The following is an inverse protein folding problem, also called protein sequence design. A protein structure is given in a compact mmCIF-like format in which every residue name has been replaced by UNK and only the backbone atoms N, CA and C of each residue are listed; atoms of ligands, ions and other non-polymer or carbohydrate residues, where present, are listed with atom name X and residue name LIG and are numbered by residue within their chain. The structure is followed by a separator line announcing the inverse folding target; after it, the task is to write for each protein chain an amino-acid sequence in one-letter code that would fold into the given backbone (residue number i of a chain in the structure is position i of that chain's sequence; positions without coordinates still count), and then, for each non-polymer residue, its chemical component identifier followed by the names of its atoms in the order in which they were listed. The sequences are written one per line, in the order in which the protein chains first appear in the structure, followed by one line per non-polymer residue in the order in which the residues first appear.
data_IF_292977607144
#
_entry.id   IF_292977607144
#
_cell.length_a   1.000
_cell.length_b   1.000
_cell.length_c   1.000
_cell.angle_alpha   90.00
_cell.angle_beta   90.00
_cell.angle_gamma   90.00
#
_symmetry.space_group_name_H-M   'P 1'
#
loop_
_entity.id
_entity.type
_entity.pdbx_description
1 polymer ?
#
# COMPACT_ATOMS: atom_id res chain seq x y z
N UNK A 1 -3.37 9.01 3.81
CA UNK A 1 -2.46 8.78 4.69
C UNK A 1 -3.09 8.28 6.09
N UNK A 2 -2.13 8.14 6.89
CA UNK A 2 -2.31 7.94 8.25
C UNK A 2 -2.82 9.29 8.96
N UNK A 3 -3.46 8.93 10.20
CA UNK A 3 -3.63 10.31 10.66
C UNK A 3 -2.55 11.19 11.26
N UNK A 4 -1.74 10.85 11.36
CA UNK A 4 -0.78 11.58 12.64
C UNK A 4 0.30 12.36 11.66
N UNK A 5 0.48 11.76 10.42
CA UNK A 5 1.29 12.64 9.42
C UNK A 5 0.32 13.57 8.58
N UNK A 6 -0.68 14.05 8.78
CA UNK A 6 -1.78 14.80 8.26
C UNK A 6 -0.97 17.07 8.65
N UNK A 7 -0.97 17.54 8.40
CA UNK A 7 -1.02 18.88 8.28
C UNK A 7 -2.56 19.16 8.54
N UNK A 8 -2.37 20.63 9.08
CA UNK A 8 -3.89 21.18 9.56
C UNK A 8 -4.26 21.91 8.29
N UNK A 9 -5.00 21.27 7.60
CA UNK A 9 -5.82 21.17 6.12
C UNK A 9 -5.58 20.27 5.15
N UNK A 10 -5.22 19.18 5.47
CA UNK A 10 -5.20 17.79 4.80
C UNK A 10 -6.57 17.31 4.34
N UNK A 11 -7.68 17.49 3.66
CA UNK A 11 -8.69 16.54 3.50
C UNK A 11 -8.94 15.44 3.03
N UNK A 12 -7.55 14.54 3.18
CA UNK A 12 -7.35 13.48 2.85
C UNK A 12 -8.36 12.57 3.49
N UNK A 13 -8.98 11.40 2.41
CA UNK A 13 -10.06 10.49 3.31
C UNK A 13 -9.51 9.78 4.25
N UNK A 14 -10.06 8.73 4.71
CA UNK A 14 -9.31 8.07 6.17
C UNK A 14 -10.30 6.93 6.22
N UNK A 15 -9.93 5.59 6.45
CA UNK A 15 -10.88 4.17 6.72
C UNK A 15 -9.87 3.94 7.89
N UNK A 16 -10.81 3.52 8.66
CA UNK A 16 -10.55 2.57 9.85
C UNK A 16 -10.68 0.80 8.83
N UNK A 17 -9.70 -0.23 9.21
CA UNK A 17 -10.35 -1.03 8.78
C UNK A 17 -11.77 -1.59 9.25
N UNK A 18 -12.47 -2.34 8.82
CA UNK A 18 -14.43 -2.81 9.12
C UNK A 18 -14.06 -4.39 9.54
N UNK A 19 -13.95 -4.34 10.87
CA UNK A 19 -14.29 -5.64 11.65
C UNK A 19 -16.04 -6.47 11.47
N UNK A 20 -16.05 -7.55 11.73
CA UNK A 20 -15.50 -8.63 10.74
C UNK A 20 -15.57 -7.67 9.29
N UNK A 21 -13.84 -8.43 8.34
CA UNK A 21 -14.27 -7.86 6.94
C UNK A 21 -14.98 -8.97 6.38
N UNK A 22 -15.97 -8.36 5.50
CA UNK A 22 -17.08 -9.00 4.50
C UNK A 22 -16.40 -10.30 4.29
N UNK A 23 -17.36 -11.91 3.91
CA UNK A 23 -16.78 -12.64 3.19
C UNK A 23 -16.60 -12.89 1.96
N UNK A 24 -17.60 -11.82 0.97
CA UNK A 24 -17.49 -11.35 -0.27
C UNK A 24 -17.37 -9.83 -0.64
N UNK A 25 -15.90 -9.70 -0.56
CA UNK A 25 -15.73 -7.98 -1.07
C UNK A 25 -16.47 -8.04 -2.94
N UNK A 26 -17.70 -7.23 -2.41
CA UNK A 26 -18.82 -6.50 -3.61
C UNK A 26 -17.78 -5.26 -4.69
N UNK A 27 -18.14 -5.88 -5.83
CA UNK A 27 -17.78 -4.08 -6.82
C UNK A 27 -19.02 -3.61 -7.23
N UNK A 28 -19.10 -2.41 -6.20
CA UNK A 28 -20.36 -1.29 -6.09
C UNK A 28 -20.33 -0.84 -7.18
N UNK A 29 -18.95 0.04 -8.16
CA UNK A 29 -18.65 0.52 -8.89
C UNK A 29 -18.62 -0.56 -10.57
N UNK A 30 -17.99 0.65 -11.64
CA UNK A 30 -17.41 -0.14 -12.13
C UNK A 30 -15.76 -0.60 -12.40
N UNK A 31 -15.54 -0.75 -11.61
CA UNK A 31 -14.33 -0.99 -11.19
C UNK A 31 -13.22 -0.15 -12.32
N UNK A 32 -11.40 -0.77 -11.81
CA UNK A 32 -10.39 -0.16 -12.74
C UNK A 32 -9.41 -0.88 -13.30
N UNK A 33 -9.75 -1.68 -13.94
CA UNK A 33 -8.20 -2.38 -14.27
C UNK A 33 -6.86 -2.02 -14.65
N UNK A 34 -5.46 -1.97 -14.30
CA UNK A 34 -4.42 -1.74 -14.16
C UNK A 34 -3.97 -1.10 -15.40
N UNK A 35 -4.49 -1.40 -16.79
CA UNK A 35 -4.58 -1.04 -17.91
C UNK A 35 -5.40 0.16 -18.18
N UNK A 36 -6.11 0.93 -17.38
CA UNK A 36 -7.00 2.25 -17.16
C UNK A 36 -8.26 2.14 -17.80
N UNK A 37 -8.68 0.70 -18.53
CA UNK A 37 -10.07 0.35 -18.64
C UNK A 37 -10.96 -0.01 -18.21
N UNK A 38 -12.16 0.74 -17.82
CA UNK A 38 -13.42 0.59 -17.04
C UNK A 38 -14.42 -0.65 -17.60
N UNK A 39 -14.46 -1.63 -17.13
CA UNK A 39 -15.77 -2.62 -17.83
C UNK A 39 -16.97 -2.03 -17.91
N UNK A 40 -17.69 -1.84 -18.97
CA UNK A 40 -19.17 -1.33 -18.25
C UNK A 40 -19.62 -2.49 -17.77
N UNK A 41 -20.97 -1.91 -16.89
CA UNK A 41 -21.73 -2.48 -16.48
C UNK A 41 -22.68 -4.35 -16.88
N UNK A 42 -22.62 -4.15 -18.23
CA UNK A 42 -23.11 -4.99 -18.86
C UNK A 42 -22.08 -6.62 -18.61
N UNK A 43 -21.15 -6.08 -18.22
CA UNK A 43 -19.93 -7.27 -18.23
C UNK A 43 -20.46 -7.83 -16.70
N UNK A 44 -20.61 -9.23 -17.09
CA UNK A 44 -20.74 -10.38 -15.52
C UNK A 44 -19.91 -10.06 -14.76
N UNK A 45 -20.11 -9.88 -13.75
CA UNK A 45 -19.03 -10.22 -12.28
C UNK A 45 -18.62 -11.42 -12.02
N UNK A 46 -17.26 -11.82 -11.68
CA UNK A 46 -16.67 -13.13 -11.30
C UNK A 46 -16.47 -12.77 -10.07
N UNK A 47 -16.67 -13.91 -9.45
CA UNK A 47 -16.06 -14.29 -7.73
C UNK A 47 -14.35 -14.96 -7.69
N UNK A 48 -13.68 -14.13 -7.33
CA UNK A 48 -12.02 -15.00 -7.29
C UNK A 48 -12.34 -14.94 -5.74
N UNK A 49 -11.47 -16.54 -5.08
CA UNK A 49 -10.67 -16.15 -3.67
C UNK A 49 -9.67 -14.92 -3.46
N UNK A 50 -9.65 -14.31 -2.54
CA UNK A 50 -8.67 -13.48 -2.10
C UNK A 50 -7.84 -13.72 -0.80
N UNK A 51 -7.14 -13.77 -1.02
CA UNK A 51 -6.22 -13.03 1.09
C UNK A 51 -6.02 -11.88 1.45
N UNK A 52 -5.87 -11.50 2.14
CA UNK A 52 -6.10 -10.09 3.02
C UNK A 52 -5.40 -10.55 3.81
N UNK A 53 -4.46 -9.59 3.98
CA UNK A 53 -2.89 -9.77 4.84
C UNK A 53 -2.96 -8.42 5.77
N UNK A 54 -3.11 -8.90 6.91
CA UNK A 54 -3.33 -7.83 8.18
C UNK A 54 -2.08 -8.14 8.96
N UNK A 55 -1.86 -7.18 10.08
CA UNK A 55 -0.73 -7.12 11.17
C UNK A 55 -0.81 -8.54 11.69
N UNK A 56 -1.65 -9.17 12.41
CA UNK A 56 -1.80 -10.52 12.83
C UNK A 56 -2.01 -11.31 12.71
N UNK A 57 -2.87 -11.87 11.52
CA UNK A 57 -3.31 -12.91 10.82
C UNK A 57 -3.38 -12.67 9.47
N UNK A 58 -3.87 -13.63 8.86
CA UNK A 58 -4.14 -13.38 7.19
C UNK A 58 -6.03 -13.80 7.34
N UNK A 59 -6.63 -12.99 5.79
CA UNK A 59 -8.05 -13.18 5.95
C UNK A 59 -8.20 -13.65 4.62
N UNK A 60 -8.81 -15.60 4.72
CA UNK A 60 -9.16 -16.09 3.18
C UNK A 60 -10.70 -15.09 2.89
N UNK A 61 -10.84 -14.34 1.87
CA UNK A 61 -12.12 -14.14 1.29
C UNK A 61 -12.07 -14.21 0.00
N UNK A 62 -13.49 -13.41 -0.46
CA UNK A 62 -14.05 -13.62 -2.07
C UNK A 62 -13.84 -12.32 -2.25
N UNK A 63 -13.70 -11.74 -3.61
CA UNK A 63 -14.05 -10.82 -4.17
C UNK A 63 -14.33 -10.73 -5.75
N UNK A 64 -15.27 -9.86 -5.78
CA UNK A 64 -16.42 -9.58 -7.29
C UNK A 64 -15.41 -8.65 -8.03
N UNK A 65 -14.94 -9.04 -9.25
CA UNK A 65 -14.53 -8.66 -10.07
C UNK A 65 -15.09 -8.96 -11.48
N UNK A 66 -14.94 -7.96 -12.57
CA UNK A 66 -14.92 -7.95 -13.93
C UNK A 66 -13.57 -8.04 -14.80
N UNK A 67 -13.85 -9.23 -16.00
CA UNK A 67 -13.21 -9.56 -16.90
C UNK A 67 -12.60 -8.31 -17.65
N UNK A 68 -11.37 -7.77 -18.03
CA UNK A 68 -10.80 -6.55 -18.63
C UNK A 68 -10.61 -6.92 -19.91
N UNK A 69 -11.95 -6.50 -20.91
CA UNK A 69 -11.75 -6.53 -22.63
C UNK A 69 -10.22 -5.97 -23.17
N UNK A 70 -10.14 -4.66 -22.72
CA UNK A 70 -8.58 -4.46 -23.46
C UNK A 70 -7.17 -4.73 -22.93
N UNK A 71 -7.38 -5.62 -22.09
CA UNK A 71 -6.28 -6.82 -22.39
C UNK A 71 -6.73 -7.98 -22.76
N UNK A 72 -5.30 -8.18 -23.65
CA UNK A 72 -5.55 -9.25 -24.98
C UNK A 72 -5.38 -10.31 -24.36
N UNK A 73 -5.07 -10.73 -23.29
CA UNK A 73 -5.14 -12.53 -22.79
C UNK A 73 -6.19 -12.48 -21.42
N UNK A 74 -6.97 -11.61 -21.37
CA UNK A 74 -8.46 -12.28 -20.22
C UNK A 74 -7.91 -12.48 -19.09
N UNK A 75 -6.96 -12.63 -18.43
CA UNK A 75 -6.44 -12.77 -17.43
C UNK A 75 -6.52 -11.82 -16.42
N UNK A 76 -6.58 -10.46 -16.75
CA UNK A 76 -6.54 -9.36 -16.09
C UNK A 76 -8.02 -8.80 -15.82
N UNK A 77 -8.47 -8.78 -14.00
CA UNK A 77 -9.72 -7.96 -13.85
C UNK A 77 -9.67 -6.85 -12.97
N UNK A 78 -10.58 -6.18 -13.60
CA UNK A 78 -11.13 -4.77 -12.77
C UNK A 78 -11.89 -4.97 -11.42
N UNK A 79 -11.04 -4.90 -10.23
CA UNK A 79 -11.58 -5.14 -8.90
C UNK A 79 -11.94 -3.86 -8.22
N UNK A 80 -12.89 -3.92 -6.75
CA UNK A 80 -13.13 -3.26 -6.40
C UNK A 80 -11.84 -2.50 -5.55
N UNK A 81 -12.17 -0.98 -5.34
CA UNK A 81 -10.91 -0.50 -4.55
C UNK A 81 -10.49 -0.35 -2.87
N UNK A 82 -11.72 -0.96 -1.93
CA UNK A 82 -11.98 -1.34 -1.24
C UNK A 82 -11.38 -0.70 0.10
N UNK A 83 -10.95 1.06 -0.42
CA UNK A 83 -10.68 1.88 0.55
C UNK A 83 -11.25 2.11 1.85
N UNK A 84 -12.76 2.18 1.67
CA UNK A 84 -14.00 2.17 2.53
C UNK A 84 -13.91 0.95 3.69
N UNK A 85 -13.67 -0.24 2.79
CA UNK A 85 -13.61 -1.38 4.32
C UNK A 85 -11.85 -0.96 5.07
N UNK A 86 -11.09 -0.47 4.49
CA UNK A 86 -9.64 -0.10 5.36
C UNK A 86 -8.59 -0.98 4.31
N UNK A 87 -9.24 -1.46 3.37
CA UNK A 87 -7.88 -2.64 2.61
C UNK A 87 -7.79 -1.92 1.25
N UNK A 88 -6.24 -2.01 1.14
CA UNK A 88 -5.46 -1.93 -0.33
C UNK A 88 -5.74 -3.23 -1.27
N UNK A 89 -5.78 -2.71 -2.51
CA UNK A 89 -6.38 -3.87 -3.33
C UNK A 89 -5.04 -3.66 -4.57
N UNK A 90 -4.15 -4.88 -3.80
CA UNK A 90 -3.10 -5.01 -4.93
C UNK A 90 -3.22 -5.87 -5.98
N UNK A 91 -3.62 -6.26 -5.91
CA UNK A 91 -4.32 -7.16 -7.28
C UNK A 91 -5.09 -8.05 -7.36
N UNK A 92 -6.13 -7.85 -6.81
CA UNK A 92 -7.23 -8.95 -6.70
C UNK A 92 -7.69 -10.09 -6.07
N UNK A 93 -6.04 -11.01 -5.94
CA UNK A 93 -5.69 -12.23 -5.18
C UNK A 93 -5.11 -11.60 -4.21
N UNK A 94 -3.77 -10.91 -4.08
CA UNK A 94 -3.82 -9.86 -2.67
C UNK A 94 -3.83 -8.65 -2.52
N UNK A 95 -4.34 -8.51 -1.03
CA UNK A 95 -4.75 -7.40 0.05
C UNK A 95 -4.08 -6.93 1.04
N UNK A 96 -4.26 -5.87 0.87
CA UNK A 96 -3.20 -5.46 2.46
C UNK A 96 -4.25 -4.80 3.24
N UNK A 97 -4.28 -4.77 4.67
CA UNK A 97 -5.25 -3.58 5.56
C UNK A 97 -4.56 -2.65 5.31
N UNK A 98 -4.69 -1.37 5.28
CA UNK A 98 -4.46 0.19 5.67
C UNK A 98 -3.93 0.15 6.59
N UNK A 99 -3.94 -1.11 8.38
CA UNK A 99 -3.45 -0.47 9.09
C UNK A 99 -2.29 -2.10 8.85
N UNK A 100 -1.92 -3.03 8.40
CA UNK A 100 -0.83 -3.09 8.27
C UNK A 100 0.04 -2.33 7.63
N UNK A 101 -0.47 -1.90 6.46
CA UNK A 101 0.46 -0.57 5.34
C UNK A 101 1.21 0.66 6.49
N UNK A 102 0.32 1.17 7.17
CA UNK A 102 0.94 2.15 8.12
C UNK A 102 1.19 2.22 9.33
N UNK A 103 1.10 0.55 9.89
CA UNK A 103 2.13 -0.18 11.07
C UNK A 103 3.54 0.08 10.09
N UNK A 104 3.99 -0.19 9.26
CA UNK A 104 5.05 -0.16 8.76
C UNK A 104 5.53 1.41 8.54
N UNK A 105 4.68 1.82 7.71
CA UNK A 105 5.07 3.52 7.94
C UNK A 105 5.39 4.41 9.04
N UNK A 106 4.37 3.76 9.65
CA UNK A 106 4.63 4.90 11.19
C UNK A 106 6.18 4.19 11.72
N UNK A 107 6.53 2.76 11.69
CA UNK A 107 7.62 2.35 12.61
C UNK A 107 9.19 2.85 11.68
N UNK A 108 8.88 2.92 10.56
CA UNK A 108 10.25 3.74 9.55
C UNK A 108 10.32 4.76 9.36
N UNK A 109 9.46 5.50 10.44
CA UNK A 109 9.72 7.17 10.08
C UNK A 109 9.38 7.22 11.93
N UNK A 110 9.07 6.78 12.67
CA UNK A 110 9.83 6.87 13.67
C UNK A 110 11.16 6.37 14.81
N UNK A 111 11.73 5.04 14.26
CA UNK A 111 12.95 4.56 14.20
C UNK A 111 13.44 4.03 12.94
N UNK A 112 14.49 3.67 12.58
CA UNK A 112 15.19 2.91 11.20
C UNK A 112 14.91 1.92 11.47
N UNK A 113 13.48 1.20 10.57
CA UNK A 113 12.64 0.30 10.82
C UNK A 113 12.97 -0.61 8.78
N UNK A 114 14.06 -1.29 8.56
CA UNK A 114 14.14 -2.23 7.28
C UNK A 114 13.00 -2.58 7.49
N UNK A 115 12.55 -3.20 5.98
CA UNK A 115 11.88 -4.23 5.09
C UNK A 115 11.76 -5.60 5.37
N UNK A 116 12.71 -6.06 5.68
CA UNK A 116 12.75 -7.24 6.66
C UNK A 116 12.73 -7.50 7.99
N UNK A 117 13.11 -6.35 9.31
CA UNK A 117 12.60 -6.56 9.71
C UNK A 117 11.35 -6.55 10.37
N UNK A 118 10.58 -5.52 9.40
CA UNK A 118 9.22 -5.61 9.70
C UNK A 118 8.55 -7.14 9.31
N UNK A 119 8.57 -7.31 8.18
CA UNK A 119 8.71 -8.62 7.66
C UNK A 119 8.53 -9.64 8.95
N UNK A 120 9.70 -9.86 9.73
CA UNK A 120 10.18 -10.65 10.45
C UNK A 120 8.97 -10.40 11.28
N UNK A 121 8.58 -9.47 12.36
CA UNK A 121 7.92 -9.06 13.18
C UNK A 121 6.58 -9.16 12.80
N UNK A 122 6.23 -9.21 11.91
CA UNK A 122 4.61 -9.60 11.43
C UNK A 122 4.30 -11.47 10.94
N UNK A 123 5.88 -11.78 10.69
CA UNK A 123 5.29 -13.48 10.76
C UNK A 123 5.80 -13.86 11.73
N UNK A 124 6.56 -13.48 12.88
CA UNK A 124 6.02 -13.68 14.11
C UNK A 124 4.86 -13.36 14.85
N UNK A 125 4.27 -12.51 14.45
CA UNK A 125 2.88 -12.26 14.95
C UNK A 125 2.29 -12.81 14.20
N UNK A 126 2.32 -13.67 13.23
CA UNK A 126 1.32 -14.97 12.49
C UNK A 126 1.27 -15.80 13.19
N UNK A 127 2.37 -16.54 13.99
CA UNK A 127 2.93 -17.55 14.47
C UNK A 127 2.06 -17.50 16.15
N UNK A 128 2.11 -16.13 16.54
CA UNK A 128 1.87 -15.87 18.05
C UNK A 128 0.35 -16.10 18.00
N UNK A 129 -0.39 -15.46 16.85
CA UNK A 129 -2.06 -15.78 17.03
C UNK A 129 -2.65 -16.79 16.07
N UNK A 130 -1.60 -17.48 15.35
CA UNK A 130 -2.18 -18.98 14.94
C UNK A 130 -2.82 -20.13 16.76
N UNK A 131 -4.12 -20.66 16.39
CA UNK A 131 -4.80 -20.90 17.29
C UNK A 131 -4.81 -22.06 17.48
N UNK A 132 -4.87 -22.48 18.69
CA UNK A 132 -4.86 -24.19 19.21
C UNK A 132 -5.22 -25.04 18.06
N UNK A 133 -6.46 -24.36 16.96
CA UNK A 133 -7.89 -25.22 16.71
C UNK A 133 -7.21 -25.73 15.18
N UNK A 134 -6.77 -24.35 14.82
CA UNK A 134 -6.15 -24.29 13.38
C UNK A 134 -4.69 -24.29 13.06
N UNK A 135 -3.71 -24.98 12.87
CA UNK A 135 -2.36 -25.26 13.27
C UNK A 135 -1.50 -25.02 12.04
N UNK A 136 -2.86 -25.16 10.76
CA UNK A 136 -3.18 -25.92 9.34
C UNK A 136 -2.86 -24.71 7.78
N UNK A 137 -3.27 -23.59 9.10
CA UNK A 137 -3.41 -22.29 8.19
C UNK A 137 -2.85 -21.15 8.93
N UNK A 138 -1.73 -20.96 9.71
CA UNK A 138 -1.12 -20.10 9.42
C UNK A 138 0.09 -20.00 8.44
N UNK A 139 -0.47 -18.94 7.55
CA UNK A 139 -0.07 -18.82 6.34
C UNK A 139 1.19 -18.00 6.87
N UNK A 140 2.13 -18.14 6.35
CA UNK A 140 3.25 -17.50 5.86
C UNK A 140 3.53 -15.73 5.69
N UNK A 141 3.73 -15.09 6.11
CA UNK A 141 3.76 -13.57 5.24
C UNK A 141 4.45 -13.29 4.15
N UNK A 142 3.95 -12.98 3.48
CA UNK A 142 4.52 -12.16 1.93
C UNK A 142 6.29 -11.92 2.19
N UNK A 143 6.87 -13.22 0.72
CA UNK A 143 7.90 -11.90 0.95
C UNK A 143 8.93 -10.67 1.21
N UNK A 144 10.08 -10.17 1.65
CA UNK A 144 10.62 -8.95 1.51
C UNK A 144 10.27 -8.09 -0.32
N UNK A 145 10.54 -8.82 -0.77
CA UNK A 145 10.45 -8.43 -2.21
C UNK A 145 8.81 -7.97 -2.25
N UNK A 146 8.11 -9.12 -1.89
CA UNK A 146 6.42 -8.72 -2.63
C UNK A 146 6.03 -7.72 -1.35
N UNK A 147 6.55 -7.46 0.07
CA UNK A 147 5.91 -6.56 0.68
C UNK A 147 6.77 -5.15 -0.02
N UNK A 148 7.50 -4.68 -0.17
CA UNK A 148 8.29 -3.83 -0.49
C UNK A 148 7.39 -3.23 -1.78
N UNK A 149 6.91 -4.10 -2.92
CA UNK A 149 6.32 -3.48 -4.17
C UNK A 149 5.36 -3.09 -3.42
N UNK A 150 4.13 -3.64 -2.65
CA UNK A 150 3.07 -3.82 -2.62
C UNK A 150 3.44 -2.10 -1.30
N UNK A 151 4.15 -1.72 -0.37
CA UNK A 151 3.99 -0.58 0.23
C UNK A 151 4.46 0.59 -0.83
N UNK A 152 5.19 0.16 -1.58
CA UNK A 152 5.60 1.38 -2.82
C UNK A 152 4.22 1.62 -3.59
N UNK A 153 3.47 0.65 -3.79
CA UNK A 153 2.31 0.60 -4.32
C UNK A 153 0.56 1.42 -3.76
N UNK A 154 1.05 1.42 -2.82
CA UNK A 154 0.14 1.94 -1.25
C UNK A 154 0.93 3.45 -1.12
N UNK A 155 1.83 3.73 -0.86
CA UNK A 155 2.73 5.23 -0.98
C UNK A 155 1.89 5.82 -2.45
N UNK A 156 1.87 5.08 -3.35
CA UNK A 156 1.81 6.00 -4.41
C UNK A 156 0.32 6.65 -4.27
N UNK A 157 -0.70 5.80 -4.03
CA UNK A 157 -2.31 6.06 -3.83
C UNK A 157 -2.35 6.85 -2.78
N UNK A 158 -1.37 7.05 -1.55
CA UNK A 158 -1.71 7.83 -0.53
C UNK A 158 -1.36 9.87 -1.02
N UNK A 159 -2.53 10.05 -1.05
CA UNK A 159 -2.31 11.88 -1.50
C UNK A 159 -1.84 12.30 0.04
N UNK A 160 -0.93 12.85 -0.46
CA UNK A 160 0.38 13.59 0.41
C UNK A 160 0.53 14.72 -0.06
N UNK A 161 -0.74 15.95 0.26
CA UNK A 161 -0.71 17.00 -0.39
C UNK A 161 0.75 18.04 -0.86
N UNK A 162 1.01 18.36 -1.78
CA UNK A 162 1.82 19.20 -2.22
C UNK A 162 2.68 20.43 -1.24
N UNK A 163 2.16 20.03 -0.19
CA UNK A 163 2.63 21.30 0.67
C UNK A 163 4.02 20.85 1.86
N UNK A 164 4.99 20.17 0.33
CA UNK A 164 6.35 20.80 0.85
C UNK A 164 6.43 22.46 0.80
N UNK A 165 5.79 23.06 0.45
CA UNK A 165 6.40 24.54 0.13
C UNK A 165 6.52 24.48 1.91
N UNK A 166 7.24 25.60 2.07
CA UNK A 166 8.03 26.36 2.61
C UNK A 166 6.82 27.57 3.44
N UNK A 167 6.68 28.11 3.94
CA UNK A 167 5.50 29.12 4.23
C UNK A 167 6.44 30.51 3.39
N UNK A 168 7.07 30.74 3.73
CA UNK A 168 8.71 31.44 3.35
C UNK A 168 9.37 30.99 2.04
N UNK A 169 10.12 30.38 1.96
CA UNK A 169 10.57 29.60 0.61
C UNK A 169 9.95 29.25 -0.60
N UNK A 170 8.31 29.02 -0.37
CA UNK A 170 7.53 28.33 -1.21
C UNK A 170 8.18 26.83 -1.71
N UNK A 171 7.82 26.14 -2.84
CA UNK A 171 8.27 25.03 -3.17
C UNK A 171 9.41 24.35 -4.10
N UNK A 172 10.35 25.27 -4.04
CA UNK A 172 11.58 25.14 -4.08
C UNK A 172 12.43 25.89 -3.34
N UNK A 173 12.77 25.90 -1.72
CA UNK A 173 14.04 26.70 -1.41
C UNK A 173 15.24 26.15 -1.68
N UNK A 174 16.47 27.48 -1.19
CA UNK A 174 17.48 27.36 -2.12
C UNK A 174 18.21 26.49 -1.30
N UNK A 175 17.76 25.94 -0.21
CA UNK A 175 18.35 24.73 0.93
C UNK A 175 17.77 23.97 1.12
N UNK A 176 17.93 22.27 1.37
CA UNK A 176 16.53 21.42 1.82
C UNK A 176 17.46 20.48 2.54
N UNK A 177 17.44 20.63 3.84
CA UNK A 177 17.67 20.25 5.00
C UNK A 177 16.44 18.68 5.23
N UNK A 178 17.40 17.61 4.98
CA UNK A 178 16.64 16.13 4.94
C UNK A 178 17.16 15.28 6.09
N UNK A 179 16.92 15.25 7.38
CA UNK A 179 17.22 14.84 8.73
C UNK A 179 16.33 13.53 8.28
N UNK A 180 17.47 12.41 8.92
CA UNK A 180 16.75 11.03 8.24
C UNK A 180 17.37 9.85 7.42
N UNK A 181 18.12 10.07 5.84
CA UNK A 181 18.56 9.87 5.05
C UNK A 181 19.48 9.77 4.29
N UNK A 182 20.50 9.32 4.20
CA UNK A 182 22.07 10.12 3.58
C UNK A 182 22.10 9.04 2.53
N UNK A 183 21.49 9.90 1.50
CA UNK A 183 21.49 9.51 0.06
C UNK A 183 22.81 9.52 -0.46
N UNK A 184 24.03 8.62 -0.52
CA UNK A 184 25.45 8.57 -1.14
C UNK A 184 25.57 8.53 -2.37
N UNK A 185 25.55 9.34 -3.37
CA UNK A 185 25.74 8.98 -4.90
C UNK A 185 27.85 8.71 -5.11
N UNK A 186 27.73 7.83 -5.67
CA UNK A 186 29.03 7.31 -6.52
C UNK A 186 29.39 8.60 -7.27
N UNK A 187 30.22 9.48 -7.60
CA UNK A 187 31.24 10.44 -8.09
C UNK A 187 30.76 10.47 -9.35
N UNK A 188 30.96 9.10 -10.27
CA UNK A 188 30.78 9.07 -11.12
C UNK A 188 29.22 9.44 -12.07
N UNK A 189 28.46 9.87 -11.24
CA UNK A 189 26.64 9.85 -11.83
C UNK A 189 26.37 11.49 -11.26
N UNK A 190 27.70 11.95 -11.07
CA UNK A 190 27.40 13.70 -10.84
C UNK A 190 27.64 14.04 -12.22
N UNK A 191 26.59 14.72 -12.56
CA UNK A 191 26.51 15.19 -14.00
C UNK A 191 26.84 17.19 -13.82
N UNK A 192 26.62 17.33 -15.20
CA UNK A 192 26.69 19.10 -14.97
C UNK A 192 25.59 20.00 -14.55
N UNK A 193 24.35 18.70 -14.35
CA UNK A 193 23.01 19.35 -13.95
C UNK A 193 22.64 18.78 -12.31
N UNK A 194 23.47 17.88 -11.80
CA UNK A 194 23.26 17.65 -10.60
C UNK A 194 24.52 17.71 -9.66
N UNK A 195 24.03 18.52 -9.13
CA UNK A 195 25.15 19.02 -7.97
C UNK A 195 24.57 18.57 -6.37
N UNK A 196 25.48 18.52 -5.79
CA UNK A 196 25.11 17.93 -3.97
C UNK A 196 24.83 19.70 -3.65
N UNK A 197 23.40 19.33 -2.54
CA UNK A 197 22.97 20.60 -1.99
C UNK A 197 24.06 20.98 -1.30
N UNK A 198 24.88 20.46 -0.62
CA UNK A 198 25.81 21.59 0.08
C UNK A 198 27.00 21.42 -0.39
N UNK A 199 27.47 23.20 -0.83
CA UNK A 199 28.61 23.55 -0.65
C UNK A 199 29.32 23.05 0.35
N UNK A 200 31.01 22.48 0.01
CA UNK A 200 31.94 22.55 1.30
C UNK A 200 32.75 23.80 1.19
#
# INVERSE_FOLDING_TARGET
PPRWCRMPGDEAPWFPLVDPIPDVLRLEGAGRCRCGAVPGPEVEKRVLPCVIYGSQRVHHRQVEVRPCFACSEGRKFAGPDLGELGIFNFNNRSMYTHELLNSFTSGMTAHELPFHAFVTTVDRAYLEHAGPDEPQKCDDFVSDETFRRVWYSWRRVQILGDTFGCDDCGPSPPTVIFDGLTAGFPGKYVTQSLTPPTTV
#
